data_IF_631088795265
#
_entry.id   IF_631088795265
#
_cell.length_a   1.000
_cell.length_b   1.000
_cell.length_c   1.000
_cell.angle_alpha   90.00
_cell.angle_beta   90.00
_cell.angle_gamma   90.00
#
_symmetry.space_group_name_H-M   'P 1'
#
loop_
_entity.id
_entity.type
_entity.pdbx_description
1 polymer ?
#
# COMPACT_ATOMS: atom_id res chain seq x y z
N UNK A 1 12.13 -28.04 -19.31
CA UNK A 1 13.17 -26.42 -19.95
C UNK A 1 13.61 -25.98 -18.71
N UNK A 2 14.90 -25.56 -18.97
CA UNK A 2 14.86 -24.36 -18.24
C UNK A 2 14.43 -22.86 -18.40
N UNK A 3 14.34 -22.35 -17.12
CA UNK A 3 13.36 -21.19 -16.93
C UNK A 3 14.83 -20.09 -17.49
N UNK A 4 14.42 -18.98 -18.83
CA UNK A 4 15.70 -17.90 -19.02
C UNK A 4 15.79 -17.36 -17.53
N UNK A 5 16.80 -17.04 -17.67
CA UNK A 5 16.91 -15.88 -16.39
C UNK A 5 17.69 -14.53 -16.68
N UNK A 6 17.24 -14.68 -18.56
CA UNK A 6 17.12 -12.84 -18.77
C UNK A 6 15.91 -12.10 -18.29
N UNK A 7 15.13 -12.61 -17.97
CA UNK A 7 14.16 -11.56 -18.08
C UNK A 7 13.90 -11.03 -16.80
N UNK A 8 14.02 -11.24 -15.65
CA UNK A 8 14.19 -10.56 -14.27
C UNK A 8 14.94 -9.93 -13.94
N UNK A 9 14.90 -8.62 -14.38
CA UNK A 9 16.05 -7.51 -13.37
C UNK A 9 15.11 -6.86 -12.56
N UNK A 10 15.26 -6.66 -11.26
CA UNK A 10 15.12 -6.05 -10.49
C UNK A 10 15.11 -4.27 -10.62
N UNK A 11 13.71 -3.87 -11.03
CA UNK A 11 14.40 -2.37 -11.20
C UNK A 11 13.58 -1.89 -9.52
N UNK A 12 14.58 -1.61 -8.75
CA UNK A 12 15.00 -1.36 -7.69
C UNK A 12 13.50 0.77 -7.72
N UNK A 13 12.86 0.63 -7.25
CA UNK A 13 11.61 1.73 -7.33
C UNK A 13 11.72 2.34 -5.91
N UNK A 14 12.09 3.88 -5.88
CA UNK A 14 11.92 4.22 -4.41
C UNK A 14 10.61 4.73 -4.36
N UNK A 15 9.92 4.24 -3.17
CA UNK A 15 8.55 4.59 -2.97
C UNK A 15 8.06 5.97 -1.84
N UNK A 16 9.47 6.67 -1.70
CA UNK A 16 9.56 7.37 -0.15
C UNK A 16 8.45 8.31 -0.59
N UNK A 17 7.81 9.49 -0.99
CA UNK A 17 6.62 10.30 -1.26
C UNK A 17 5.62 9.43 -1.47
N UNK A 18 5.13 8.66 -2.34
CA UNK A 18 4.13 7.71 -2.13
C UNK A 18 3.76 7.01 -0.59
N UNK A 19 4.48 6.72 0.32
CA UNK A 19 4.25 6.20 1.35
C UNK A 19 4.45 7.43 2.27
N UNK A 20 4.97 8.58 2.04
CA UNK A 20 4.25 9.78 2.96
C UNK A 20 3.08 10.35 2.73
N UNK A 21 2.43 10.11 1.54
CA UNK A 21 1.38 10.81 1.11
C UNK A 21 0.43 9.91 1.50
N UNK A 22 0.44 8.20 1.64
CA UNK A 22 -0.66 7.30 2.21
C UNK A 22 -0.83 7.76 3.74
N UNK A 23 0.56 7.80 4.47
CA UNK A 23 0.18 8.22 5.49
C UNK A 23 -0.35 9.21 6.08
N UNK A 24 -0.54 10.30 5.73
CA UNK A 24 -0.73 11.69 5.79
C UNK A 24 -2.17 11.46 5.52
N UNK A 25 -2.47 10.98 4.47
CA UNK A 25 -4.16 10.59 4.20
C UNK A 25 -4.53 9.61 4.89
N UNK A 26 -4.04 8.74 5.61
CA UNK A 26 -4.57 7.53 6.57
C UNK A 26 -4.67 8.43 7.55
N UNK A 27 -3.86 9.17 8.36
CA UNK A 27 -4.57 10.14 9.57
C UNK A 27 -5.66 10.99 9.65
N UNK A 28 -5.51 11.55 8.10
CA UNK A 28 -6.54 12.75 7.80
C UNK A 28 -7.91 11.68 7.51
N UNK A 29 -8.13 10.27 6.89
CA UNK A 29 -9.49 9.91 7.03
C UNK A 29 -9.54 8.74 8.27
N UNK A 30 -9.01 9.25 9.64
CA UNK A 30 -9.03 8.31 10.45
C UNK A 30 -9.34 6.73 10.29
N UNK A 31 -8.44 6.11 10.04
CA UNK A 31 -8.27 4.53 9.51
C UNK A 31 -9.24 4.37 8.53
N UNK A 32 -10.42 5.19 7.98
CA UNK A 32 -11.38 4.55 7.10
C UNK A 32 -11.22 3.69 5.75
N UNK A 33 -10.16 4.61 5.40
CA UNK A 33 -10.19 3.91 3.64
C UNK A 33 -9.15 2.91 3.76
N UNK A 34 -9.67 1.82 3.34
CA UNK A 34 -8.81 0.93 3.05
C UNK A 34 -7.62 1.01 1.41
N UNK A 35 -7.16 0.27 0.92
CA UNK A 35 -6.24 0.60 -0.78
C UNK A 35 -6.87 1.24 -1.89
N UNK A 36 -8.20 0.50 -1.37
CA UNK A 36 -8.90 1.00 -3.20
C UNK A 36 -8.74 2.37 -3.14
N UNK A 37 -9.72 2.94 -1.63
CA UNK A 37 -10.10 4.52 -2.09
C UNK A 37 -8.80 5.34 -1.67
N UNK A 38 -7.93 4.73 -1.12
CA UNK A 38 -6.30 5.44 -1.19
C UNK A 38 -6.15 5.22 -2.30
N UNK A 39 -6.01 4.94 -3.46
CA UNK A 39 -5.52 4.73 -4.42
C UNK A 39 -6.24 5.83 -5.80
N UNK A 40 -7.38 6.10 -5.43
CA UNK A 40 -8.32 6.67 -5.89
C UNK A 40 -7.44 8.53 -5.39
N UNK A 41 -7.53 8.56 -4.34
CA UNK A 41 -6.74 10.08 -3.70
C UNK A 41 -5.47 10.40 -3.82
N UNK A 42 -5.09 8.86 -4.20
CA UNK A 42 -3.22 9.08 -4.56
C UNK A 42 -3.27 9.31 -6.37
N UNK A 43 -4.13 9.23 -7.07
CA UNK A 43 -4.25 9.38 -8.50
C UNK A 43 -4.80 10.99 -8.76
N UNK A 44 -6.18 11.58 -7.88
CA UNK A 44 -5.82 12.98 -7.62
C UNK A 44 -5.21 13.59 -7.41
N UNK A 45 -4.48 13.17 -6.67
CA UNK A 45 -3.32 13.76 -6.37
C UNK A 45 -1.87 13.65 -7.58
N UNK A 46 -1.92 12.98 -8.41
CA UNK A 46 -1.14 13.09 -9.34
C UNK A 46 -0.49 11.73 -9.89
N UNK A 47 -0.40 10.57 -8.83
CA UNK A 47 0.19 9.34 -8.33
C UNK A 47 -0.41 8.27 -8.70
N UNK A 48 0.53 7.87 -10.15
CA UNK A 48 -0.09 6.83 -11.34
C UNK A 48 0.59 5.55 -10.91
N UNK A 49 -0.27 4.63 -9.43
CA UNK A 49 0.42 3.88 -8.44
C UNK A 49 -0.92 2.87 -9.03
N UNK A 50 -0.68 1.69 -9.77
CA UNK A 50 -1.50 0.48 -9.25
C UNK A 50 -2.28 0.34 -7.87
N UNK A 51 -3.40 -0.16 -7.79
CA UNK A 51 -4.03 -0.63 -6.31
C UNK A 51 -3.05 -1.70 -5.96
N UNK A 52 -2.36 -2.25 -6.63
CA UNK A 52 -1.68 -3.26 -5.89
C UNK A 52 -0.52 -2.69 -5.37
N UNK A 53 -0.48 -2.20 -5.69
CA UNK A 53 1.12 -1.50 -5.67
C UNK A 53 0.97 -0.55 -4.28
N UNK A 54 -0.11 -0.20 -4.36
CA UNK A 54 -0.68 0.94 -3.06
C UNK A 54 -0.87 -0.24 -2.04
N UNK A 55 -1.45 -1.23 -2.23
CA UNK A 55 -1.53 -2.30 -0.82
C UNK A 55 -0.26 -2.74 -0.20
N UNK A 56 0.58 -3.23 -1.21
CA UNK A 56 2.13 -3.73 -0.68
C UNK A 56 2.39 -2.26 -0.23
N UNK A 57 2.69 -0.87 -0.32
CA UNK A 57 3.13 -0.16 0.62
C UNK A 57 2.45 -0.10 1.76
N UNK A 58 1.15 -0.27 1.36
CA UNK A 58 0.47 0.23 3.10
C UNK A 58 0.62 -0.91 3.85
N UNK A 59 0.88 -2.40 3.77
CA UNK A 59 1.41 -3.75 4.35
C UNK A 59 2.76 -3.44 4.87
N UNK A 60 3.91 -2.83 3.73
CA UNK A 60 4.99 -2.19 4.57
C UNK A 60 5.07 -1.15 5.07
N UNK A 61 3.90 -0.63 5.56
CA UNK A 61 3.87 0.39 6.65
C UNK A 61 3.25 0.08 7.90
N UNK A 62 2.60 -1.15 7.64
CA UNK A 62 1.93 -1.67 8.46
C UNK A 62 0.19 -1.04 9.13
N UNK A 63 -0.28 -0.18 7.47
CA UNK A 63 -1.57 0.18 7.80
C UNK A 63 -2.53 -1.07 7.08
N UNK A 64 -3.09 -1.07 7.94
CA UNK A 64 -4.22 -1.76 7.55
C UNK A 64 -5.21 -1.77 7.86
N UNK A 65 -6.35 -1.53 6.91
CA UNK A 65 -8.20 -0.95 6.71
C UNK A 65 -8.34 -1.52 8.14
N UNK A 66 -9.58 -0.55 9.12
CA UNK A 66 -10.29 -0.72 10.26
C UNK A 66 -10.66 -2.48 10.53
N UNK A 67 -10.93 -3.33 8.91
CA UNK A 67 -11.43 -4.47 9.53
C UNK A 67 -10.58 -5.70 9.81
N UNK A 68 -9.20 -5.23 9.17
CA UNK A 68 -8.64 -5.73 9.33
C UNK A 68 -7.29 -5.72 10.66
N UNK A 69 -7.60 -4.17 11.56
CA UNK A 69 -7.03 -4.29 12.99
C UNK A 69 -7.97 -5.01 14.20
N UNK A 70 -9.42 -4.76 13.65
CA UNK A 70 -10.30 -6.38 14.91
C UNK A 70 -9.61 -7.67 14.32
N UNK A 71 -9.00 -8.04 13.61
CA UNK A 71 -8.34 -9.64 13.53
C UNK A 71 -6.85 -9.75 14.27
N UNK A 72 -5.87 -8.25 14.43
CA UNK A 72 -5.17 -8.47 14.99
C UNK A 72 -5.06 -7.96 16.72
N UNK A 73 -5.97 -7.40 16.71
CA UNK A 73 -6.40 -7.33 18.52
C UNK A 73 -6.96 -9.06 18.64
N UNK A 74 -7.62 -9.91 17.88
CA UNK A 74 -8.36 -10.86 18.59
C UNK A 74 -7.17 -11.78 18.68
N UNK A 75 -6.33 -11.87 17.68
CA UNK A 75 -4.95 -12.77 17.81
C UNK A 75 -4.00 -12.83 19.10
N UNK A 76 -4.36 -11.30 19.87
CA UNK A 76 -3.45 -11.18 20.76
C UNK A 76 -3.98 -11.79 22.71
N UNK A 77 -4.98 -12.60 22.12
CA UNK A 77 -6.14 -12.62 23.40
C UNK A 77 -5.62 -14.26 23.27
#
# INVERSE_FOLDING_TARGET
MPRSSFYYKEIKRNYHEEKETILSLYKKNKNRDGYRPMTFKLRQMGFHLNHKTVLKLMNELGIHSIKDMENEEKDRI
#
